data_IF_565379351991
#
_entry.id   IF_565379351991
#
_cell.length_a   1.000
_cell.length_b   1.000
_cell.length_c   1.000
_cell.angle_alpha   90.00
_cell.angle_beta   90.00
_cell.angle_gamma   90.00
#
_symmetry.space_group_name_H-M   'P 1'
#
loop_
_entity.id
_entity.type
_entity.pdbx_description
1 polymer ?
#
# COMPACT_ATOMS: atom_id res chain seq x y z
N UNK A 1 -4.62 15.83 18.88
CA UNK A 1 -4.21 14.84 17.60
C UNK A 1 -4.77 14.83 16.48
N UNK A 2 -3.86 15.87 15.31
CA UNK A 2 -4.29 15.94 14.03
C UNK A 2 -4.81 14.78 13.05
N UNK A 3 -5.79 14.22 12.45
CA UNK A 3 -5.79 12.92 12.11
C UNK A 3 -4.93 13.26 10.70
N UNK A 4 -4.08 11.93 10.27
CA UNK A 4 -3.00 11.84 9.55
C UNK A 4 -1.58 12.58 10.15
N UNK A 5 -1.43 12.89 10.92
CA UNK A 5 0.03 13.59 11.68
C UNK A 5 0.10 12.76 12.72
N UNK A 6 1.48 11.48 12.28
CA UNK A 6 2.21 10.75 13.05
C UNK A 6 3.55 11.49 13.55
N UNK A 7 4.13 10.98 14.39
CA UNK A 7 4.92 11.25 15.41
C UNK A 7 6.15 12.03 14.48
N UNK A 8 6.28 11.18 13.10
CA UNK A 8 7.82 11.55 12.25
C UNK A 8 7.15 12.69 11.71
N UNK A 9 5.90 13.30 11.24
CA UNK A 9 5.44 14.42 10.82
C UNK A 9 5.14 15.50 11.49
N UNK A 10 4.93 15.34 12.96
CA UNK A 10 4.61 16.28 13.94
C UNK A 10 5.90 16.80 13.94
N UNK A 11 7.14 16.39 14.25
CA UNK A 11 8.42 16.59 14.77
C UNK A 11 9.05 16.97 13.20
N UNK A 12 9.27 16.84 12.50
CA UNK A 12 9.54 17.06 10.72
C UNK A 12 8.92 19.19 10.74
N UNK A 13 7.22 18.64 10.78
CA UNK A 13 6.62 20.11 11.30
C UNK A 13 7.20 21.07 12.20
N UNK A 14 7.59 20.53 13.93
CA UNK A 14 7.75 21.07 14.64
C UNK A 14 9.56 21.67 14.47
N UNK A 15 10.46 20.95 13.60
CA UNK A 15 11.44 21.13 13.56
C UNK A 15 11.89 22.28 12.68
N UNK A 16 11.19 22.29 11.39
CA UNK A 16 11.79 22.52 10.13
C UNK A 16 10.44 23.73 9.91
N UNK A 17 9.43 24.09 10.14
CA UNK A 17 8.57 25.34 10.28
C UNK A 17 8.51 25.90 11.59
N UNK A 18 8.76 25.31 12.81
CA UNK A 18 8.44 26.13 13.55
C UNK A 18 9.79 26.37 14.78
N UNK A 19 10.77 26.02 14.03
CA UNK A 19 12.54 25.78 14.55
C UNK A 19 12.86 25.22 16.23
N UNK A 20 11.67 24.32 16.55
CA UNK A 20 11.67 23.75 17.98
C UNK A 20 12.29 22.46 17.90
N UNK A 21 13.53 22.18 19.07
CA UNK A 21 14.37 21.01 19.06
C UNK A 21 13.62 19.50 19.09
N UNK A 22 13.29 19.31 17.76
CA UNK A 22 12.79 17.85 17.33
C UNK A 22 13.13 17.05 16.63
N UNK A 23 13.22 15.67 16.61
CA UNK A 23 14.31 15.35 15.78
C UNK A 23 13.02 14.13 14.74
N UNK A 24 12.51 14.55 13.81
CA UNK A 24 12.05 13.36 13.31
C UNK A 24 12.37 12.42 12.50
N UNK A 25 12.14 10.85 12.87
CA UNK A 25 12.97 9.74 12.61
C UNK A 25 12.38 8.64 11.63
N UNK A 26 12.51 8.67 10.03
CA UNK A 26 12.21 8.09 8.75
C UNK A 26 12.89 7.18 9.05
N UNK A 27 12.98 6.22 8.08
CA UNK A 27 13.88 5.03 7.61
C UNK A 27 15.18 5.43 7.18
N UNK A 28 15.69 6.91 6.96
CA UNK A 28 16.76 6.80 6.36
C UNK A 28 17.37 7.24 7.56
N UNK A 29 16.84 7.99 8.05
CA UNK A 29 17.30 8.50 10.00
C UNK A 29 18.13 7.37 10.61
N UNK A 30 16.68 6.66 10.68
CA UNK A 30 16.88 5.07 11.27
C UNK A 30 18.63 4.32 10.95
N UNK A 31 18.66 4.88 9.84
CA UNK A 31 19.30 3.88 9.31
C UNK A 31 20.55 4.65 9.60
N UNK A 32 20.89 6.00 9.58
CA UNK A 32 22.10 6.81 9.42
C UNK A 32 22.26 6.59 11.00
N UNK A 33 21.72 6.73 12.31
CA UNK A 33 21.73 6.68 13.44
C UNK A 33 22.15 5.28 13.70
N UNK A 34 21.66 4.30 13.33
CA UNK A 34 22.09 2.61 13.57
C UNK A 34 23.28 2.63 12.89
N UNK A 35 24.18 2.78 12.41
CA UNK A 35 25.36 2.96 11.90
C UNK A 35 26.31 4.01 12.35
N UNK A 36 25.79 5.23 12.54
CA UNK A 36 26.50 6.23 13.62
C UNK A 36 27.14 5.29 14.89
N UNK A 37 26.24 4.92 15.85
CA UNK A 37 26.45 4.60 16.79
C UNK A 37 26.31 2.70 16.82
N UNK A 38 26.39 2.32 15.86
CA UNK A 38 26.52 0.67 15.42
C UNK A 38 25.47 -0.06 16.18
N UNK A 39 24.12 0.62 16.36
CA UNK A 39 23.08 0.13 17.16
C UNK A 39 23.02 -1.64 16.08
N UNK A 40 23.63 -2.77 17.11
CA UNK A 40 23.08 -4.29 16.25
C UNK A 40 21.74 -4.23 16.68
N UNK A 41 21.11 -3.98 17.80
CA UNK A 41 19.16 -4.51 18.30
C UNK A 41 18.65 -4.58 16.56
N UNK A 42 18.00 -5.57 16.47
CA UNK A 42 17.55 -5.42 15.31
C UNK A 42 16.06 -4.87 15.12
N UNK A 43 15.57 -3.76 13.85
CA UNK A 43 14.22 -2.96 13.37
C UNK A 43 12.93 -4.16 13.89
N UNK A 44 11.86 -4.51 14.25
CA UNK A 44 11.82 -2.31 14.66
C UNK A 44 12.10 -2.50 16.14
N UNK A 45 12.25 -3.52 16.93
CA UNK A 45 12.79 -3.04 18.66
C UNK A 45 13.53 -1.78 18.62
N UNK A 46 14.37 -1.74 17.84
CA UNK A 46 15.68 -0.54 17.76
C UNK A 46 15.17 1.01 17.67
N UNK A 47 13.63 0.54 17.28
CA UNK A 47 13.17 1.94 17.17
C UNK A 47 13.49 3.11 18.34
N UNK A 48 12.83 2.54 19.40
CA UNK A 48 12.64 3.26 20.46
C UNK A 48 14.35 4.19 20.89
N UNK A 49 15.10 3.08 20.81
CA UNK A 49 16.69 3.45 21.50
C UNK A 49 16.86 4.65 19.86
N UNK A 50 16.88 4.15 18.67
CA UNK A 50 17.26 4.72 17.60
C UNK A 50 16.44 6.48 17.98
N UNK A 51 15.06 6.07 18.47
CA UNK A 51 14.48 8.05 18.34
C UNK A 51 15.49 8.56 19.77
N UNK A 52 15.84 8.37 20.55
CA UNK A 52 16.86 8.84 21.69
C UNK A 52 17.78 9.05 21.60
N UNK A 53 18.51 8.16 20.41
CA UNK A 53 20.10 8.71 20.28
C UNK A 53 19.41 10.38 19.28
N UNK A 54 18.27 9.94 18.51
CA UNK A 54 17.99 10.91 17.30
C UNK A 54 18.02 12.54 18.36
N UNK A 55 16.69 12.47 19.35
CA UNK A 55 16.37 13.29 20.43
C UNK A 55 18.00 14.16 21.17
N UNK A 56 18.37 13.23 21.23
CA UNK A 56 20.13 14.19 21.80
C UNK A 56 20.73 14.68 21.07
N UNK A 57 21.10 14.25 19.76
CA UNK A 57 21.53 14.85 18.61
C UNK A 57 20.92 16.23 18.20
N UNK A 58 19.57 16.57 18.30
CA UNK A 58 19.07 17.80 17.84
C UNK A 58 19.59 18.98 18.42
N UNK A 59 20.08 19.44 17.71
CA UNK A 59 20.54 21.07 18.40
C UNK A 59 19.42 21.82 18.59
N UNK A 60 19.52 22.54 19.85
CA UNK A 60 18.57 23.94 19.91
C UNK A 60 18.47 24.96 18.98
N UNK A 61 19.10 25.31 18.49
CA UNK A 61 19.46 26.43 17.33
C UNK A 61 19.12 25.47 15.75
N UNK A 62 18.54 26.41 14.60
CA UNK A 62 18.87 24.99 13.22
C UNK A 62 18.50 23.91 13.40
N UNK A 63 17.31 23.37 13.88
CA UNK A 63 17.12 22.07 14.53
C UNK A 63 16.07 21.64 13.03
N UNK A 64 15.16 22.50 12.17
CA UNK A 64 14.89 22.35 11.07
C UNK A 64 16.22 21.99 9.80
N UNK A 65 17.50 22.68 10.00
CA UNK A 65 18.38 22.35 8.90
C UNK A 65 19.10 20.93 9.35
N UNK A 66 19.22 20.30 10.44
CA UNK A 66 20.02 19.41 11.13
C UNK A 66 18.86 18.64 10.54
N UNK A 67 17.22 18.31 10.86
CA UNK A 67 16.15 17.40 10.42
C UNK A 67 16.90 17.24 8.90
N UNK A 68 16.86 18.33 7.87
CA UNK A 68 16.64 18.31 6.45
C UNK A 68 18.35 17.60 6.20
N UNK A 69 19.19 17.80 6.77
CA UNK A 69 20.70 17.44 6.88
C UNK A 69 20.59 15.96 6.94
N UNK A 70 20.09 15.36 7.78
CA UNK A 70 19.54 14.14 7.90
C UNK A 70 19.17 13.46 7.28
N UNK A 71 18.04 13.84 6.52
CA UNK A 71 17.21 12.63 5.96
C UNK A 71 18.29 12.94 4.48
N UNK A 72 19.14 13.81 4.04
CA UNK A 72 19.84 14.10 3.15
C UNK A 72 20.70 13.20 2.85
N UNK A 73 21.71 13.22 4.01
CA UNK A 73 22.74 12.44 4.26
C UNK A 73 22.17 10.50 4.42
N UNK A 74 20.82 10.38 4.30
CA UNK A 74 20.22 9.16 4.44
C UNK A 74 20.23 8.85 3.55
N UNK A 75 19.39 10.04 2.12
CA UNK A 75 19.16 9.73 0.96
C UNK A 75 20.19 9.67 -0.16
N UNK A 76 21.63 10.47 0.05
CA UNK A 76 22.23 10.76 -0.91
C UNK A 76 23.92 9.71 -0.60
N UNK A 77 23.88 9.63 0.63
CA UNK A 77 25.34 9.02 0.88
C UNK A 77 25.56 8.31 1.96
N UNK A 78 24.36 8.02 2.94
CA UNK A 78 24.24 6.65 3.81
C UNK A 78 23.03 5.42 3.31
N UNK A 79 23.29 5.41 1.92
CA UNK A 79 21.93 4.52 1.24
C UNK A 79 21.98 3.43 1.68
N UNK A 80 21.06 2.64 1.47
CA UNK A 80 20.95 1.15 2.00
C UNK A 80 21.62 -0.12 1.50
N UNK A 81 21.93 0.19 0.35
CA UNK A 81 23.54 -1.01 -0.55
C UNK A 81 24.73 -0.46 -0.05
N UNK A 82 24.47 0.77 -0.87
CA UNK A 82 26.01 1.07 -1.35
C UNK A 82 26.42 2.44 -0.70
N UNK A 83 26.67 2.60 0.76
CA UNK A 83 26.74 4.26 1.21
C UNK A 83 28.09 4.49 0.89
N UNK A 84 28.20 5.67 0.36
CA UNK A 84 29.51 6.33 -0.17
C UNK A 84 29.99 7.12 1.11
N UNK A 85 30.78 6.21 1.95
CA UNK A 85 31.65 6.38 3.17
C UNK A 85 32.62 7.79 3.37
N UNK A 86 33.70 7.49 2.33
CA UNK A 86 34.36 8.46 2.10
C UNK A 86 33.77 10.25 1.63
N UNK A 87 32.70 10.19 1.22
CA UNK A 87 32.17 11.13 0.92
C UNK A 87 31.08 12.06 2.65
N UNK A 88 30.89 11.06 3.04
CA UNK A 88 30.11 11.23 3.99
C UNK A 88 30.92 11.99 5.70
N UNK A 89 30.66 13.23 5.81
CA UNK A 89 30.74 14.50 7.12
C UNK A 89 31.30 13.44 8.20
N UNK A 90 30.55 12.75 8.75
CA UNK A 90 30.78 12.03 9.93
C UNK A 90 31.18 10.56 9.93
N UNK A 91 32.31 10.70 8.67
CA UNK A 91 33.26 9.06 8.74
C UNK A 91 34.47 8.80 10.06
N UNK A 92 35.02 10.14 10.37
CA UNK A 92 35.41 9.81 11.53
C UNK A 92 34.89 9.39 12.81
N UNK A 93 33.94 9.50 13.04
CA UNK A 93 32.80 9.64 14.38
C UNK A 93 31.80 7.93 13.77
N UNK A 94 31.98 7.46 12.88
CA UNK A 94 30.82 6.60 12.21
C UNK A 94 31.99 5.54 13.32
N UNK A 95 30.91 4.74 14.21
CA UNK A 95 31.31 2.86 14.66
C UNK A 95 31.08 2.40 13.54
N UNK A 96 29.74 2.11 12.89
CA UNK A 96 30.00 1.15 11.70
C UNK A 96 30.89 0.97 10.77
N UNK A 97 31.17 1.89 10.50
CA UNK A 97 32.59 2.72 9.67
C UNK A 97 33.66 1.64 9.87
N UNK A 98 34.10 2.16 11.35
CA UNK A 98 35.27 1.12 12.19
C UNK A 98 34.99 0.05 11.97
N UNK A 99 34.17 -0.52 12.39
CA UNK A 99 33.36 -1.88 12.65
C UNK A 99 33.29 -2.60 11.06
N UNK A 100 33.65 -2.47 10.27
CA UNK A 100 33.23 -2.78 8.88
C UNK A 100 31.37 -3.32 8.54
N UNK A 101 30.99 -2.48 9.52
CA UNK A 101 28.93 -3.03 9.79
C UNK A 101 28.15 -2.22 9.05
N UNK A 102 29.07 -1.36 8.12
CA UNK A 102 28.04 -0.26 7.22
C UNK A 102 27.07 -0.45 6.47
N UNK A 103 27.11 -1.76 6.03
CA UNK A 103 26.62 -2.73 4.83
C UNK A 103 25.72 -3.58 5.48
N UNK A 104 26.10 -3.78 7.28
CA UNK A 104 24.90 -4.75 7.86
C UNK A 104 24.15 -4.26 8.66
N UNK A 105 24.02 -2.94 8.96
CA UNK A 105 23.38 -2.06 9.57
C UNK A 105 22.68 -1.27 8.84
N UNK A 106 21.01 -1.19 9.11
CA UNK A 106 20.73 -1.12 10.45
C UNK A 106 20.14 -2.49 10.09
N UNK A 107 20.39 -3.99 11.04
CA UNK A 107 19.87 -5.29 11.64
C UNK A 107 17.97 -5.23 11.76
N UNK A 108 17.54 -6.23 10.79
CA UNK A 108 16.43 -6.57 10.61
C UNK A 108 15.65 -7.78 10.79
N UNK A 109 15.11 -7.46 11.82
CA UNK A 109 14.28 -9.11 11.82
C UNK A 109 14.03 -9.53 10.29
N UNK A 110 13.82 -11.24 10.93
CA UNK A 110 13.31 -11.73 9.78
C UNK A 110 11.78 -11.60 9.15
N UNK A 111 11.44 -11.20 8.01
CA UNK A 111 10.00 -10.96 7.34
C UNK A 111 9.22 -12.14 8.11
N UNK A 112 8.41 -12.06 9.05
CA UNK A 112 7.50 -12.58 9.16
C UNK A 112 6.52 -13.02 7.89
N UNK A 113 6.26 -14.22 7.25
CA UNK A 113 5.30 -14.42 6.43
C UNK A 113 3.93 -13.61 6.82
N UNK A 114 3.74 -12.95 5.57
CA UNK A 114 2.12 -12.46 6.13
C UNK A 114 1.12 -13.55 5.47
N UNK A 115 0.42 -13.55 6.50
CA UNK A 115 -0.70 -14.43 6.10
C UNK A 115 -1.98 -14.14 4.59
N UNK A 116 -1.99 -15.07 4.55
CA UNK A 116 -2.88 -14.98 3.23
C UNK A 116 -4.51 -14.76 3.83
N UNK A 117 -5.05 -14.14 2.78
CA UNK A 117 -6.37 -13.87 3.21
C UNK A 117 -7.09 -14.51 1.50
N UNK A 118 -8.45 -14.83 1.70
CA UNK A 118 -8.92 -15.06 0.64
C UNK A 118 -10.61 -14.92 0.36
N UNK A 119 -11.21 -13.89 -1.08
CA UNK A 119 -12.45 -13.65 -0.94
C UNK A 119 -12.89 -13.75 -2.56
N UNK A 120 -13.99 -13.39 -2.64
CA UNK A 120 -14.61 -13.22 -3.95
C UNK A 120 -15.25 -12.02 -4.18
N UNK A 121 -15.10 -11.04 -5.09
CA UNK A 121 -15.48 -10.05 -5.78
C UNK A 121 -15.99 -10.30 -7.27
N UNK A 122 -17.27 -9.37 -7.18
CA UNK A 122 -18.38 -9.31 -7.85
C UNK A 122 -18.05 -8.06 -8.83
N UNK A 123 -17.91 -7.88 -10.33
CA UNK A 123 -18.01 -6.95 -11.15
C UNK A 123 -19.15 -7.24 -12.13
N UNK A 124 -19.95 -6.37 -12.13
CA UNK A 124 -21.47 -5.62 -12.43
C UNK A 124 -21.37 -5.17 -13.37
N UNK A 125 -21.88 -5.07 -14.38
CA UNK A 125 -21.55 -4.17 -15.60
C UNK A 125 -23.00 -4.10 -16.48
N UNK A 126 -23.91 -2.53 -16.34
CA UNK A 126 -24.88 -2.09 -16.89
C UNK A 126 -24.58 -1.99 -18.50
N UNK A 127 -25.68 -2.25 -19.68
CA UNK A 127 -25.87 -2.01 -20.46
C UNK A 127 -25.43 -0.97 -20.85
N UNK A 128 -25.34 0.26 -20.43
CA UNK A 128 -24.58 1.70 -20.48
C UNK A 128 -23.05 1.62 -19.91
N UNK A 129 -22.45 0.80 -20.01
CA UNK A 129 -21.01 0.11 -19.77
C UNK A 129 -20.62 1.14 -18.60
N UNK A 130 -21.51 0.58 -17.30
CA UNK A 130 -21.28 1.35 -16.01
C UNK A 130 -20.74 0.03 -15.24
N UNK A 131 -19.97 0.35 -14.17
CA UNK A 131 -19.74 -0.55 -12.73
C UNK A 131 -20.31 -0.65 -11.86
N UNK A 132 -20.90 -1.55 -11.05
CA UNK A 132 -21.69 -1.43 -9.88
C UNK A 132 -20.44 -1.58 -8.94
N UNK A 133 -20.97 0.21 -7.97
CA UNK A 133 -19.29 0.49 -6.80
C UNK A 133 -20.07 0.50 -5.44
N UNK A 134 -19.67 0.05 -4.33
CA UNK A 134 -20.45 0.82 -3.06
C UNK A 134 -19.22 1.44 -2.58
N UNK A 135 -19.98 1.62 -1.87
CA UNK A 135 -18.82 2.57 -0.45
C UNK A 135 -18.90 1.88 0.88
N UNK A 136 -17.44 1.49 1.15
CA UNK A 136 -17.20 0.97 2.18
C UNK A 136 -17.62 1.58 3.50
N UNK A 137 -17.40 1.15 4.65
CA UNK A 137 -17.78 1.54 5.88
C UNK A 137 -17.00 2.13 6.39
N UNK A 138 -17.29 3.63 7.25
CA UNK A 138 -16.03 4.90 7.05
C UNK A 138 -14.67 4.30 8.01
N UNK A 139 -14.81 3.62 8.79
CA UNK A 139 -13.76 2.85 9.72
C UNK A 139 -13.42 1.66 9.44
N UNK A 140 -12.14 1.50 9.35
CA UNK A 140 -11.54 -0.28 8.78
C UNK A 140 -10.73 0.49 7.34
N UNK A 141 -10.27 -1.12 7.47
CA UNK A 141 -9.22 -1.07 5.75
C UNK A 141 -9.70 -0.55 4.73
N UNK A 142 -9.11 0.59 4.43
CA UNK A 142 -9.64 1.36 2.93
C UNK A 142 -11.06 1.97 3.50
N UNK A 143 -11.11 2.24 4.65
CA UNK A 143 -12.69 2.89 5.23
C UNK A 143 -13.12 4.49 4.40
N UNK A 144 -14.50 4.47 3.75
CA UNK A 144 -15.09 5.24 3.16
C UNK A 144 -14.96 5.46 1.78
N UNK A 145 -13.93 4.54 0.99
CA UNK A 145 -13.22 4.25 -0.60
C UNK A 145 -14.54 3.61 -1.47
N UNK A 146 -14.50 3.51 -2.77
CA UNK A 146 -15.45 2.48 -3.58
C UNK A 146 -14.74 1.11 -3.73
N UNK A 147 -15.76 0.44 -3.17
CA UNK A 147 -15.14 -1.23 -4.32
C UNK A 147 -16.32 -1.89 -4.85
N UNK A 148 -15.80 -2.37 -5.67
CA UNK A 148 -17.09 -3.30 -6.41
C UNK A 148 -17.63 -4.29 -4.68
N UNK A 149 -18.31 -5.03 -5.25
CA UNK A 149 -19.23 -6.01 -4.29
C UNK A 149 -18.37 -7.19 -3.84
N UNK A 150 -18.16 -7.36 -2.78
CA UNK A 150 -17.17 -8.38 -2.56
C UNK A 150 -17.76 -9.50 -1.05
N UNK A 151 -16.93 -10.47 -1.00
CA UNK A 151 -17.25 -11.30 0.27
C UNK A 151 -16.03 -10.47 1.72
N UNK A 152 -16.52 -10.94 2.64
CA UNK A 152 -15.37 -10.53 3.67
C UNK A 152 -14.15 -11.35 3.44
N UNK A 153 -13.00 -11.32 3.69
CA UNK A 153 -11.68 -11.64 3.11
C UNK A 153 -11.03 -12.50 4.30
N UNK A 154 -11.19 -13.74 4.38
CA UNK A 154 -10.62 -14.96 5.39
C UNK A 154 -9.74 -15.66 4.89
N UNK A 155 -9.75 -16.81 5.49
CA UNK A 155 -8.60 -17.94 5.25
C UNK A 155 -8.89 -18.49 3.96
N UNK A 156 -9.44 -18.79 3.83
CA UNK A 156 -10.35 -19.69 2.47
C UNK A 156 -11.47 -18.63 1.77
N UNK A 157 -11.81 -19.12 0.59
CA UNK A 157 -12.62 -19.10 -0.58
C UNK A 157 -14.25 -19.03 0.80
N UNK A 158 -15.02 -18.32 0.31
CA UNK A 158 -16.15 -18.69 0.44
C UNK A 158 -16.78 -20.04 -0.19
N UNK A 159 -17.65 -21.10 0.67
CA UNK A 159 -17.67 -22.12 -0.22
C UNK A 159 -18.94 -22.27 -1.14
N UNK A 160 -19.69 -20.78 -0.81
CA UNK A 160 -20.91 -20.58 -1.77
C UNK A 160 -20.90 -19.12 -2.21
N UNK A 161 -19.66 -18.72 -3.09
CA UNK A 161 -19.47 -17.37 -3.70
C UNK A 161 -20.98 -16.83 -4.31
N UNK A 162 -21.51 -17.22 -5.00
CA UNK A 162 -22.77 -16.68 -5.43
C UNK A 162 -24.12 -16.42 -4.37
N UNK A 163 -24.19 -17.13 -3.98
CA UNK A 163 -25.03 -16.30 -2.24
C UNK A 163 -24.54 -15.06 -1.79
N UNK A 164 -23.50 -14.54 -2.12
CA UNK A 164 -22.56 -12.98 -1.71
C UNK A 164 -23.10 -12.32 -3.23
N UNK A 165 -24.01 -12.36 -3.98
CA UNK A 165 -23.91 -11.88 -5.55
C UNK A 165 -24.48 -10.85 -4.96
N UNK A 166 -24.61 -9.33 -5.57
CA UNK A 166 -24.96 -8.28 -5.57
C UNK A 166 -26.42 -8.29 -5.91
N UNK A 167 -26.41 -9.18 -6.66
CA UNK A 167 -27.25 -9.07 -7.98
C UNK A 167 -28.08 -10.46 -8.54
N UNK A 168 -29.30 -10.31 -8.54
CA UNK A 168 -30.00 -11.53 -9.03
C UNK A 168 -29.82 -12.18 -10.74
N UNK A 169 -28.31 -12.34 -10.95
CA UNK A 169 -27.79 -12.21 -12.59
C UNK A 169 -26.88 -13.41 -12.73
N UNK A 170 -26.71 -13.57 -13.84
CA UNK A 170 -25.92 -14.83 -14.37
C UNK A 170 -24.69 -14.48 -14.40
N UNK A 171 -23.83 -14.69 -13.43
CA UNK A 171 -22.58 -14.56 -13.28
C UNK A 171 -21.25 -16.02 -13.45
N UNK A 172 -20.28 -15.08 -14.43
CA UNK A 172 -19.07 -16.21 -14.62
C UNK A 172 -17.99 -16.25 -13.88
N UNK A 173 -17.57 -17.10 -13.49
CA UNK A 173 -15.92 -16.69 -12.90
C UNK A 173 -14.88 -16.99 -14.06
N UNK A 174 -14.35 -15.74 -13.71
CA UNK A 174 -13.25 -15.20 -14.32
C UNK A 174 -11.36 -16.40 -14.39
N UNK A 175 -11.29 -16.70 -15.10
CA UNK A 175 -9.87 -17.22 -15.19
C UNK A 175 -8.86 -16.41 -14.29
N UNK A 176 -8.61 -17.06 -13.64
CA UNK A 176 -7.22 -16.70 -12.72
C UNK A 176 -7.51 -15.58 -11.55
N UNK A 177 -6.47 -15.56 -10.65
CA UNK A 177 -6.83 -14.70 -9.30
C UNK A 177 -6.47 -13.38 -9.45
N UNK A 178 -7.01 -12.21 -8.83
CA UNK A 178 -6.44 -10.78 -8.19
C UNK A 178 -5.35 -11.05 -6.97
N UNK A 179 -4.24 -11.17 -7.07
CA UNK A 179 -3.40 -11.02 -6.30
C UNK A 179 -3.17 -9.16 -6.26
N UNK A 180 -3.37 -9.15 -4.29
CA UNK A 180 -2.80 -8.06 -3.78
C UNK A 180 -1.94 -8.04 -2.66
N UNK A 181 -0.84 -7.09 -2.31
CA UNK A 181 -0.11 -7.42 -0.48
C UNK A 181 -0.63 -5.98 -0.31
N UNK A 182 -1.14 -6.27 0.82
CA UNK A 182 -1.20 -5.39 1.65
C UNK A 182 0.21 -5.38 2.90
N UNK A 183 0.50 -4.29 3.47
CA UNK A 183 1.47 -3.85 4.72
C UNK A 183 1.02 -5.29 5.81
N UNK A 184 0.15 -5.72 5.81
CA UNK A 184 0.32 -7.11 7.24
C UNK A 184 -0.05 -8.65 6.53
N UNK A 185 -1.33 -8.30 5.48
CA UNK A 185 -1.51 -9.80 4.57
C UNK A 185 -1.24 -9.88 2.95
N UNK A 186 -1.17 -10.56 2.65
CA UNK A 186 -1.59 -10.97 1.14
C UNK A 186 -2.74 -11.14 0.94
N UNK A 187 -3.42 -10.65 -0.19
CA UNK A 187 -5.02 -10.91 -0.35
C UNK A 187 -4.88 -12.04 -2.21
N UNK A 188 -5.97 -12.52 -2.17
CA UNK A 188 -6.19 -13.46 -3.00
C UNK A 188 -7.83 -13.28 -3.64
N UNK A 189 -8.23 -13.06 -4.81
CA UNK A 189 -9.59 -13.21 -5.24
C UNK A 189 -10.32 -13.56 -5.84
N UNK A 190 -10.71 -14.08 -5.75
CA UNK A 190 -11.76 -14.91 -7.04
C UNK A 190 -12.53 -13.65 -7.96
N UNK A 191 -12.90 -13.37 -8.93
CA UNK A 191 -13.69 -12.28 -9.78
C UNK A 191 -14.68 -13.06 -10.77
N UNK A 192 -15.98 -12.78 -10.29
CA UNK A 192 -17.40 -13.10 -10.84
C UNK A 192 -17.72 -11.93 -11.68
N UNK A 193 -17.85 -12.02 -12.98
CA UNK A 193 -18.47 -11.21 -13.77
C UNK A 193 -20.20 -11.60 -13.92
N UNK A 194 -20.81 -10.05 -14.10
CA UNK A 194 -21.73 -10.44 -14.62
C UNK A 194 -22.64 -8.92 -15.63
N UNK A 195 -23.19 -9.57 -16.64
CA UNK A 195 -23.79 -8.35 -17.66
C UNK A 195 -25.57 -8.01 -17.24
N UNK A 196 -25.78 -6.57 -16.92
CA UNK A 196 -27.05 -6.75 -16.09
C UNK A 196 -27.59 -5.51 -17.13
N UNK A 197 -28.66 -5.65 -18.37
CA UNK A 197 -29.39 -4.73 -18.66
C UNK A 197 -30.17 -3.16 -18.74
N UNK A 198 -30.37 -3.61 -17.24
CA UNK A 198 -30.55 -1.84 -16.55
C UNK A 198 -30.12 -1.99 -15.35
N UNK A 199 -30.11 -0.36 -14.87
CA UNK A 199 -29.45 -0.42 -13.25
C UNK A 199 -30.28 -0.78 -11.88
N UNK A 200 -31.81 -1.19 -12.85
CA UNK A 200 -32.81 -1.73 -11.94
C UNK A 200 -33.07 -3.42 -11.92
N UNK A 201 -31.70 -4.00 -12.68
CA UNK A 201 -31.76 -5.60 -12.17
C UNK A 201 -31.09 -6.14 -10.85
N UNK A 202 -32.15 -5.74 -9.85
CA UNK A 202 -31.27 -6.07 -8.55
C UNK A 202 -31.67 -5.27 -7.52
N UNK A 203 -31.79 -5.21 -6.23
CA UNK A 203 -32.14 -4.39 -5.01
C UNK A 203 -30.29 -4.12 -4.73
N UNK A 204 -29.10 -3.98 -4.88
CA UNK A 204 -27.79 -3.58 -4.86
C UNK A 204 -27.56 -2.67 -4.76
N UNK A 205 -27.52 -2.31 -3.12
CA UNK A 205 -27.36 -0.93 -2.93
C UNK A 205 -25.94 -0.75 -3.53
N UNK A 206 -25.87 0.14 -4.13
CA UNK A 206 -24.44 1.16 -4.63
C UNK A 206 -24.91 2.41 -5.76
N UNK A 207 -23.74 2.81 -6.26
CA UNK A 207 -23.67 3.58 -7.61
C UNK A 207 -23.40 3.08 -8.39
N UNK A 208 -23.55 3.13 -9.36
CA UNK A 208 -23.04 2.90 -10.84
C UNK A 208 -22.20 4.18 -11.57
N UNK A 209 -21.19 3.72 -11.61
CA UNK A 209 -19.94 4.47 -12.35
C UNK A 209 -19.38 4.38 -13.89
N UNK A 210 -19.17 5.03 -14.68
CA UNK A 210 -18.87 4.56 -16.25
C UNK A 210 -17.78 4.19 -15.77
N UNK A 211 -17.11 3.12 -16.94
CA UNK A 211 -16.43 2.46 -17.25
C UNK A 211 -15.26 3.48 -17.18
N UNK A 212 -15.26 4.65 -18.56
CA UNK A 212 -14.66 5.44 -19.15
C UNK A 212 -14.45 6.40 -18.11
N UNK A 213 -14.96 6.78 -16.73
CA UNK A 213 -14.80 7.95 -15.74
C UNK A 213 -14.27 7.46 -14.31
N UNK A 214 -13.92 6.06 -14.02
CA UNK A 214 -13.62 5.62 -13.34
C UNK A 214 -12.32 6.17 -12.21
N UNK A 215 -11.73 7.29 -12.84
CA UNK A 215 -10.54 8.09 -12.46
C UNK A 215 -11.16 8.98 -11.01
N UNK A 216 -12.31 9.23 -11.27
CA UNK A 216 -12.89 10.18 -10.75
C UNK A 216 -13.11 9.30 -9.41
N UNK A 217 -13.44 8.35 -9.35
CA UNK A 217 -13.71 7.46 -7.56
C UNK A 217 -12.83 7.66 -7.11
N UNK A 218 -12.92 7.03 -5.60
CA UNK A 218 -12.02 6.75 -4.92
C UNK A 218 -11.28 5.08 -4.41
N UNK A 219 -11.14 5.16 -5.75
CA UNK A 219 -10.96 3.37 -5.97
C UNK A 219 -9.17 2.94 -5.59
N UNK A 220 -9.24 1.69 -4.66
CA UNK A 220 -8.32 1.26 -4.15
C UNK A 220 -7.59 0.64 -5.51
N UNK A 221 -5.90 0.60 -5.23
CA UNK A 221 -5.17 -0.28 -6.54
C UNK A 221 -5.61 -1.53 -6.45
N UNK A 222 -6.20 -1.85 -5.11
CA UNK A 222 -6.62 -3.51 -5.56
C UNK A 222 -8.06 -3.87 -6.08
N UNK A 223 -9.03 -2.98 -6.09
CA UNK A 223 -10.14 -2.50 -6.80
C UNK A 223 -9.89 -2.14 -8.13
N UNK A 224 -8.98 -0.96 -8.76
CA UNK A 224 -9.08 -1.07 -9.62
C UNK A 224 -8.12 -2.15 -10.46
N UNK A 225 -7.63 -3.27 -9.84
CA UNK A 225 -6.82 -4.82 -10.29
C UNK A 225 -8.42 -5.22 -10.63
N UNK A 226 -9.22 -5.29 -9.91
CA UNK A 226 -10.28 -6.54 -10.10
C UNK A 226 -10.98 -5.74 -11.38
N UNK A 227 -11.17 -4.76 -11.78
CA UNK A 227 -11.85 -3.85 -12.43
C UNK A 227 -10.90 -4.18 -13.92
N UNK A 228 -9.97 -3.82 -13.86
CA UNK A 228 -9.40 -4.06 -15.05
C UNK A 228 -8.97 -5.56 -15.67
N UNK A 229 -9.35 -6.53 -14.63
CA UNK A 229 -9.08 -7.77 -14.68
C UNK A 229 -10.29 -8.73 -15.45
N UNK A 230 -11.36 -7.75 -15.18
CA UNK A 230 -12.75 -8.45 -15.43
C UNK A 230 -13.02 -7.59 -16.83
N UNK A 231 -12.47 -6.45 -17.30
CA UNK A 231 -12.47 -5.83 -18.84
C UNK A 231 -12.00 -6.39 -19.35
N UNK A 232 -10.74 -6.66 -19.44
CA UNK A 232 -9.68 -7.44 -20.01
C UNK A 232 -9.85 -8.95 -20.40
N UNK A 233 -10.56 -9.53 -19.33
CA UNK A 233 -11.22 -10.83 -19.82
C UNK A 233 -12.84 -10.88 -20.81
N UNK A 234 -13.17 -9.58 -20.60
CA UNK A 234 -14.10 -9.40 -21.55
C UNK A 234 -13.68 -9.25 -23.27
N UNK A 235 -12.74 -8.38 -23.48
CA UNK A 235 -12.34 -8.07 -24.32
C UNK A 235 -11.87 -9.54 -25.17
N UNK A 236 -10.82 -10.13 -24.41
CA UNK A 236 -10.40 -11.26 -25.45
C UNK A 236 -11.33 -12.59 -25.58
N UNK A 237 -12.92 -12.48 -24.94
CA UNK A 237 -13.62 -13.10 -25.43
C UNK A 237 -14.31 -12.64 -26.79
N UNK A 238 -14.66 -11.40 -26.57
CA UNK A 238 -14.91 -10.63 -28.04
C UNK A 238 -14.28 -11.10 -29.58
N UNK A 239 -12.61 -10.90 -29.15
CA UNK A 239 -12.15 -10.95 -29.82
C UNK A 239 -11.96 -12.47 -30.49
N UNK A 240 -12.00 -13.82 -29.79
CA UNK A 240 -12.02 -15.37 -29.88
C UNK A 240 -13.71 -15.27 -30.40
N UNK A 241 -14.44 -14.53 -30.22
CA UNK A 241 -15.84 -14.73 -30.95
C UNK A 241 -15.98 -14.02 -32.11
N UNK A 242 -14.84 -12.81 -32.38
CA UNK A 242 -15.18 -12.59 -33.83
C UNK A 242 -13.99 -13.54 -35.00
N UNK A 243 -13.02 -13.56 -34.49
CA UNK A 243 -12.38 -14.75 -35.32
C UNK A 243 -12.70 -16.21 -35.46
N UNK A 244 -14.02 -16.50 -34.69
CA UNK A 244 -14.74 -17.80 -35.27
C UNK A 244 -15.63 -17.69 -35.95
N UNK A 245 -15.83 -16.70 -36.49
CA UNK A 245 -17.30 -15.83 -36.93
C UNK A 245 -16.74 -15.31 -38.26
N UNK A 246 -15.21 -15.50 -38.93
CA UNK A 246 -14.71 -15.51 -40.39
C UNK A 246 -14.89 -16.53 -40.78
N UNK A 247 -15.72 -17.03 -42.23
CA UNK A 247 -15.84 -18.29 -42.66
C UNK A 247 -14.21 -17.82 -43.87
N UNK A 248 -13.63 -19.09 -43.87
CA UNK A 248 -12.64 -19.16 -45.13
C UNK A 248 -13.56 -19.18 -46.53
#
# INVERSE_FOLDING_TARGET
TLPGIGPYTAAAISAIAFGKQAAPVDGNIERVLARLFAVREKLPAAKPMLKRLAQALAPQARAGDFAQAMMDLGATICTPKSPTCESCPWIKSCTARKLGLERSLPARSTKQLRPLRRGTAFVVISGASEVLLRRRPPKGLLGGMHETPMSAWEKDFPGDPLSLAPTKSRYRMLDGLVHHTFTHFNLELQVFISHVNSRQSGSAKGEWAPVNDLAHFALPSVIRKIIEHALNSAERKNFTAKARRTPR
#
